data_IF_437470492793
#
_entry.id   IF_437470492793
#
_cell.length_a   1.000
_cell.length_b   1.000
_cell.length_c   1.000
_cell.angle_alpha   90.00
_cell.angle_beta   90.00
_cell.angle_gamma   90.00
#
_symmetry.space_group_name_H-M   'P 1'
#
loop_
_entity.id
_entity.type
_entity.pdbx_description
1 polymer ?
#
# COMPACT_ATOMS: atom_id res chain seq x y z
N UNK A 1 -3.83 -5.02 -12.54
CA UNK A 1 -2.96 -5.48 -12.85
C UNK A 1 -2.06 -5.06 -11.61
N UNK A 2 -0.47 -5.36 -11.12
CA UNK A 2 0.37 -4.60 -11.10
C UNK A 2 1.66 -4.88 -10.93
N UNK A 3 3.01 -4.07 -10.20
CA UNK A 3 4.04 -4.47 -10.33
C UNK A 3 4.71 -3.73 -9.61
N UNK A 4 6.00 -4.53 -9.69
CA UNK A 4 7.46 -4.18 -8.69
C UNK A 4 8.17 -3.08 -9.32
N UNK A 5 8.20 -2.20 -8.61
CA UNK A 5 9.10 -0.87 -9.17
C UNK A 5 10.20 -0.40 -7.76
N UNK A 6 11.06 -0.02 -8.28
CA UNK A 6 12.29 0.69 -7.58
C UNK A 6 12.25 1.49 -7.44
N UNK A 7 11.72 2.73 -6.19
CA UNK A 7 11.30 3.94 -6.25
C UNK A 7 12.85 4.86 -5.75
N UNK A 8 13.21 5.65 -6.12
CA UNK A 8 14.70 6.49 -5.61
C UNK A 8 14.27 6.80 -3.98
N UNK A 9 13.29 6.98 -3.30
CA UNK A 9 13.08 7.64 -2.16
C UNK A 9 12.55 6.61 -1.16
N UNK A 10 11.84 5.30 -1.57
CA UNK A 10 10.66 4.62 -0.86
C UNK A 10 11.75 3.15 -1.37
N UNK A 11 12.54 2.67 -1.93
CA UNK A 11 13.24 1.88 -2.22
C UNK A 11 11.87 0.98 -3.10
N UNK A 12 12.28 -0.73 -3.08
CA UNK A 12 11.39 -1.61 -3.79
C UNK A 12 9.72 -1.52 -2.81
N UNK A 13 9.27 -0.45 -4.07
CA UNK A 13 7.51 -0.67 -3.74
C UNK A 13 6.70 -1.53 -4.81
N UNK A 14 5.48 -1.82 -4.06
CA UNK A 14 4.19 -2.19 -5.21
C UNK A 14 3.07 -1.60 -5.57
N UNK A 15 3.29 -1.22 -7.25
CA UNK A 15 2.12 -0.18 -7.49
C UNK A 15 0.91 -1.36 -8.15
N UNK A 16 -0.11 -0.70 -7.48
CA UNK A 16 -1.63 -1.17 -8.31
C UNK A 16 -2.04 -0.73 -9.35
N UNK A 17 -2.53 -0.98 -9.82
CA UNK A 17 -3.47 -0.53 -11.13
C UNK A 17 -4.94 0.24 -10.13
N UNK A 18 -5.66 1.52 -10.62
CA UNK A 18 -6.67 1.91 -9.99
C UNK A 18 -6.39 2.75 -8.72
N UNK A 19 -7.53 2.91 -8.23
CA UNK A 19 -7.66 2.92 -6.98
C UNK A 19 -8.08 2.53 -6.06
N UNK A 20 -7.20 1.74 -5.04
CA UNK A 20 -6.65 0.39 -4.32
C UNK A 20 -6.46 0.79 -3.02
N UNK A 21 -6.53 2.11 -2.29
CA UNK A 21 -5.69 2.35 -1.14
C UNK A 21 -6.69 2.36 0.13
N UNK A 22 -8.20 1.52 0.32
CA UNK A 22 -8.95 1.86 1.06
C UNK A 22 -8.24 -0.36 1.07
N UNK A 23 -8.50 -0.84 0.06
CA UNK A 23 -8.30 -2.32 -0.25
C UNK A 23 -7.20 -2.67 0.22
N UNK A 24 -6.02 -1.81 -0.17
CA UNK A 24 -4.89 -2.21 0.05
C UNK A 24 -4.61 -2.24 2.30
N UNK A 25 -5.21 -0.82 2.78
CA UNK A 25 -4.93 -0.93 4.15
C UNK A 25 -5.72 -1.91 4.99
N UNK A 26 -6.97 -1.98 4.50
CA UNK A 26 -7.75 -3.35 4.66
C UNK A 26 -7.39 -4.85 4.96
N UNK A 27 -6.68 -4.80 3.98
CA UNK A 27 -5.76 -6.27 3.70
C UNK A 27 -4.46 -6.03 4.94
N UNK A 28 -3.97 -5.39 4.62
CA UNK A 28 -2.63 -5.14 5.48
C UNK A 28 -3.23 -5.36 7.43
N UNK A 29 -4.04 -4.45 7.17
CA UNK A 29 -5.03 -5.04 8.98
C UNK A 29 -4.95 -6.67 8.81
N UNK A 30 -6.06 -7.03 7.70
CA UNK A 30 -6.58 -8.08 8.41
C UNK A 30 -5.70 -9.58 8.46
N UNK A 31 -4.87 -9.51 7.90
CA UNK A 31 -3.60 -10.29 7.87
C UNK A 31 -2.57 -9.87 8.53
N UNK A 32 -2.94 -8.96 9.62
CA UNK A 32 -2.10 -8.72 10.71
C UNK A 32 -0.46 -8.43 10.28
N UNK A 33 -0.29 -7.98 8.96
CA UNK A 33 1.19 -7.44 8.67
C UNK A 33 1.54 -5.74 9.37
N UNK A 34 0.30 -5.00 9.65
CA UNK A 34 0.48 -3.91 10.09
C UNK A 34 -0.77 -3.32 10.64
N UNK A 35 -0.49 -2.49 12.09
CA UNK A 35 -1.54 -1.92 12.91
C UNK A 35 -1.84 -0.62 11.72
N UNK A 36 -3.32 -0.64 11.84
CA UNK A 36 -4.23 0.26 11.54
C UNK A 36 -3.41 1.63 11.79
N UNK A 37 -3.01 2.18 12.69
CA UNK A 37 -2.34 3.50 13.64
C UNK A 37 -1.35 3.58 12.54
N UNK A 38 -0.59 2.38 12.30
CA UNK A 38 1.19 2.71 11.45
C UNK A 38 0.96 2.81 10.17
N UNK A 39 -0.74 2.76 9.15
CA UNK A 39 -0.90 3.24 7.83
C UNK A 39 -1.19 4.45 7.56
N UNK A 40 -0.56 4.69 6.95
CA UNK A 40 -0.97 6.44 6.20
C UNK A 40 -1.43 6.21 4.98
N UNK A 41 -2.49 6.75 4.75
CA UNK A 41 -2.92 6.55 3.37
C UNK A 41 -3.06 8.18 2.64
N UNK A 42 -2.73 8.50 1.96
CA UNK A 42 -2.16 9.41 0.99
C UNK A 42 -3.29 9.65 -0.16
N UNK A 43 -3.68 10.56 -1.05
CA UNK A 43 -4.90 10.73 -1.93
C UNK A 43 -6.26 11.39 -1.30
N UNK A 44 -7.01 11.95 -2.08
CA UNK A 44 -8.15 12.43 -2.00
C UNK A 44 -9.61 11.34 -2.69
#
# INVERSE_FOLDING_TARGET
NGAIVDDEEHGKIIQLQGDQRTNVRDFLVNEEINRKEDIIVHGF
#
